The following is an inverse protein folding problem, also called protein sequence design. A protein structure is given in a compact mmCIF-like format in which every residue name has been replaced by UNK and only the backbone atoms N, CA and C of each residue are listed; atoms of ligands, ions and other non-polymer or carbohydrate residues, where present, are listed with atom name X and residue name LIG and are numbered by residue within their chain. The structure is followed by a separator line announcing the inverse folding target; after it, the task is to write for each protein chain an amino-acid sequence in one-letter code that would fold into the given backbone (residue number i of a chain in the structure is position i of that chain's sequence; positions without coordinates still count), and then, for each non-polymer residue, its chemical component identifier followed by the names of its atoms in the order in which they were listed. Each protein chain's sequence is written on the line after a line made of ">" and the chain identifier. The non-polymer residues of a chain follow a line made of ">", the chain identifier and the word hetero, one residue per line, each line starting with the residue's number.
data_IF_675588253228
#
_entry.id   IF_675588253228
#
_cell.length_a   1.000
_cell.length_b   1.000
_cell.length_c   1.000
_cell.angle_alpha   90.00
_cell.angle_beta   90.00
_cell.angle_gamma   90.00
#
_symmetry.space_group_name_H-M   'P 1'
#
loop_
_entity.id
_entity.type
_entity.pdbx_description
1 polymer ?
#
# COMPACT_ATOMS: atom_id res chain seq x y z
N UNK A 1 59.97 -10.56 12.38
CA UNK A 1 58.29 -9.87 12.61
C UNK A 1 57.45 -11.13 11.66
N UNK A 2 57.22 -11.92 12.90
CA UNK A 2 56.29 -13.74 12.70
C UNK A 2 55.20 -13.23 12.31
N UNK A 3 54.68 -12.93 11.28
CA UNK A 3 52.88 -12.76 10.86
C UNK A 3 52.43 -13.88 11.25
N UNK A 4 51.65 -14.21 12.33
CA UNK A 4 50.73 -15.37 12.63
C UNK A 4 49.49 -15.08 11.84
N UNK A 5 49.90 -16.07 10.36
CA UNK A 5 48.52 -15.68 9.74
C UNK A 5 47.41 -16.56 10.09
N UNK A 6 46.38 -16.71 11.14
CA UNK A 6 45.80 -17.88 11.73
C UNK A 6 44.43 -17.77 10.39
N UNK A 7 44.59 -18.89 9.82
CA UNK A 7 43.95 -19.81 9.15
C UNK A 7 42.33 -19.66 9.55
N UNK A 8 41.51 -19.24 8.85
CA UNK A 8 39.61 -19.69 9.27
C UNK A 8 39.67 -21.37 8.94
N UNK A 9 39.02 -22.32 9.64
CA UNK A 9 38.53 -23.52 9.72
C UNK A 9 37.29 -23.39 8.99
N UNK A 10 37.16 -24.66 8.22
CA UNK A 10 36.14 -25.22 7.42
C UNK A 10 35.14 -25.57 8.24
N UNK A 11 35.22 -26.30 9.24
CA UNK A 11 34.00 -25.96 10.34
C UNK A 11 33.80 -25.22 10.59
N UNK A 12 34.13 -24.13 11.21
CA UNK A 12 33.71 -22.87 11.69
C UNK A 12 32.91 -21.98 10.42
N UNK A 13 33.18 -22.01 9.09
CA UNK A 13 32.95 -22.39 7.97
C UNK A 13 31.07 -22.64 7.91
N UNK A 14 31.60 -23.96 7.90
CA UNK A 14 30.27 -24.96 8.05
C UNK A 14 29.12 -24.60 9.29
N UNK A 15 29.67 -24.37 10.74
CA UNK A 15 28.68 -24.10 11.39
C UNK A 15 27.90 -23.07 11.52
N UNK A 16 28.25 -21.82 11.02
CA UNK A 16 27.83 -20.75 10.81
C UNK A 16 26.67 -20.66 9.30
N UNK A 17 26.79 -21.14 8.62
CA UNK A 17 25.67 -21.43 7.50
C UNK A 17 24.86 -22.20 7.93
N UNK A 18 25.30 -23.36 8.99
CA UNK A 18 24.05 -23.96 9.29
C UNK A 18 23.23 -23.34 10.16
N UNK A 19 23.68 -22.49 11.30
CA UNK A 19 23.23 -21.17 11.81
C UNK A 19 22.44 -20.68 11.46
N UNK A 20 22.94 -19.99 10.02
CA UNK A 20 22.01 -18.76 9.42
C UNK A 20 21.01 -19.63 8.74
N UNK A 21 21.20 -20.94 7.92
CA UNK A 21 20.40 -21.65 7.41
C UNK A 21 18.59 -22.06 8.37
N UNK A 22 19.42 -22.11 9.35
CA UNK A 22 17.83 -22.68 10.67
C UNK A 22 17.28 -21.51 10.90
N UNK A 23 18.18 -20.30 11.03
CA UNK A 23 17.20 -18.99 11.45
C UNK A 23 16.74 -18.61 10.09
N UNK A 24 17.01 -18.59 8.93
CA UNK A 24 16.17 -18.03 8.06
C UNK A 24 15.38 -19.09 7.25
N UNK A 25 15.05 -20.43 7.68
CA UNK A 25 14.37 -20.98 7.28
C UNK A 25 12.69 -20.56 7.73
N UNK A 26 12.97 -20.29 9.72
CA UNK A 26 11.99 -19.55 10.67
C UNK A 26 11.53 -18.37 10.19
N UNK A 27 12.46 -17.59 9.41
CA UNK A 27 12.02 -16.08 9.87
C UNK A 27 11.55 -15.86 8.18
N UNK A 28 12.04 -16.47 6.95
CA UNK A 28 11.38 -16.23 5.73
C UNK A 28 9.84 -16.16 5.73
N UNK A 29 9.20 -16.88 6.32
CA UNK A 29 7.72 -16.88 5.76
C UNK A 29 6.94 -15.73 6.58
N UNK A 30 7.49 -15.91 8.33
CA UNK A 30 6.82 -14.72 8.30
C UNK A 30 7.13 -12.79 7.73
N UNK A 31 8.27 -13.19 7.57
CA UNK A 31 9.18 -11.37 6.78
C UNK A 31 8.15 -11.97 5.60
N UNK A 32 8.16 -12.47 4.55
CA UNK A 32 6.91 -12.57 3.46
C UNK A 32 5.18 -12.19 3.84
N UNK A 33 4.92 -12.70 4.82
CA UNK A 33 4.04 -12.67 5.55
C UNK A 33 3.61 -11.02 6.14
N UNK A 34 4.66 -10.29 6.37
CA UNK A 34 5.01 -8.98 6.93
C UNK A 34 4.66 -7.80 5.98
N UNK A 35 5.08 -8.57 5.05
CA UNK A 35 5.95 -7.84 3.52
C UNK A 35 4.02 -7.62 3.00
N UNK A 36 3.03 -8.59 2.69
CA UNK A 36 1.85 -8.38 2.70
C UNK A 36 0.95 -7.88 3.09
N UNK A 37 0.88 -7.87 4.56
CA UNK A 37 0.65 -7.08 5.75
C UNK A 37 0.60 -5.58 5.10
N UNK A 38 2.19 -4.94 4.77
CA UNK A 38 2.33 -3.64 4.78
C UNK A 38 1.81 -3.20 2.90
N UNK A 39 2.22 -4.15 2.20
CA UNK A 39 1.16 -3.75 0.67
C UNK A 39 -0.31 -3.45 1.01
N UNK A 40 -1.06 -4.15 2.02
CA UNK A 40 -2.48 -4.27 2.13
C UNK A 40 -2.51 -3.30 2.76
N UNK A 41 -1.43 -2.78 4.10
CA UNK A 41 -1.57 -1.47 4.31
C UNK A 41 -1.21 0.00 3.36
N UNK A 42 -0.76 0.14 2.87
CA UNK A 42 -0.26 1.07 1.55
C UNK A 42 -1.63 1.08 0.68
N UNK A 43 -2.50 -0.18 -0.07
CA UNK A 43 -3.27 -0.09 -0.29
C UNK A 43 -4.82 0.54 0.32
N UNK A 44 -4.66 0.12 1.62
CA UNK A 44 -6.13 0.92 2.55
C UNK A 44 -5.34 2.27 2.91
N UNK A 45 -4.20 3.08 2.62
CA UNK A 45 -3.99 3.97 2.54
C UNK A 45 -4.51 5.12 1.97
N UNK A 46 -4.14 4.70 0.60
CA UNK A 46 -4.03 4.97 -0.90
C UNK A 46 -5.38 5.32 -0.61
N UNK A 47 -6.57 4.41 -0.60
CA UNK A 47 -7.79 4.41 -0.18
C UNK A 47 -8.43 5.39 0.23
N UNK A 48 -8.14 6.07 1.45
CA UNK A 48 -7.88 6.62 2.42
C UNK A 48 -7.76 8.13 1.90
N UNK A 49 -7.01 8.45 1.06
CA UNK A 49 -6.58 9.59 0.36
C UNK A 49 -7.44 9.39 -0.53
N UNK A 50 -7.74 8.65 -1.49
CA UNK A 50 -8.87 8.94 -2.84
C UNK A 50 -9.90 9.95 -1.84
N UNK A 51 -10.41 9.04 -0.38
CA UNK A 51 -11.82 9.62 -0.14
C UNK A 51 -11.48 10.92 0.12
N UNK A 52 -10.25 11.80 0.61
CA UNK A 52 -9.84 12.90 1.22
C UNK A 52 -10.33 13.78 -0.19
N UNK A 53 -10.05 13.17 -0.90
CA UNK A 53 -9.11 14.10 -2.78
C UNK A 53 -11.05 14.21 -3.24
N UNK A 54 -11.19 12.82 -2.68
CA UNK A 54 -13.19 13.33 -4.02
C UNK A 54 -14.25 14.54 -3.03
N UNK A 55 -13.46 14.28 -1.63
CA UNK A 55 -14.53 15.37 -0.93
C UNK A 55 -13.58 16.38 -1.00
N UNK A 56 -12.21 16.69 -1.48
CA UNK A 56 -11.89 18.62 -2.06
C UNK A 56 -12.81 18.46 -3.25
N UNK A 57 -12.96 17.55 -4.17
CA UNK A 57 -13.42 17.43 -5.88
C UNK A 57 -14.63 18.25 -5.40
N UNK A 58 -15.23 17.51 -4.61
CA UNK A 58 -16.81 18.11 -4.55
C UNK A 58 -17.27 19.08 -3.92
N UNK A 59 -16.14 19.55 -2.92
CA UNK A 59 -16.35 21.48 -2.42
C UNK A 59 -16.25 22.23 -3.48
N UNK A 60 -15.45 21.70 -4.36
CA UNK A 60 -15.12 23.10 -5.42
C UNK A 60 -16.10 22.89 -6.66
N UNK A 61 -16.01 21.40 -7.20
CA UNK A 61 -17.07 20.87 -8.65
C UNK A 61 -18.20 21.16 -8.41
N UNK A 62 -18.69 20.85 -7.13
CA UNK A 62 -20.40 20.10 -6.72
C UNK A 62 -20.56 18.96 -7.01
N UNK A 63 -19.54 18.18 -7.65
CA UNK A 63 -19.52 16.88 -8.03
C UNK A 63 -18.14 15.62 -7.02
N UNK A 64 -18.88 14.55 -7.35
CA UNK A 64 -17.17 13.88 -7.33
C UNK A 64 -17.04 13.45 -8.63
N UNK A 65 -15.59 13.46 -8.26
CA UNK A 65 -14.75 12.91 -9.67
C UNK A 65 -15.24 11.33 -10.42
N UNK A 66 -15.74 11.58 -11.57
CA UNK A 66 -16.31 10.20 -11.97
C UNK A 66 -15.18 9.34 -12.86
N UNK A 67 -13.75 9.55 -13.05
CA UNK A 67 -12.70 9.02 -13.31
C UNK A 67 -11.71 10.15 -12.69
N UNK A 68 -10.51 9.19 -12.42
CA UNK A 68 -9.12 8.97 -12.13
C UNK A 68 -8.81 10.83 -13.16
N UNK A 69 -8.74 10.56 -14.41
CA UNK A 69 -8.17 11.88 -15.48
C UNK A 69 -8.41 12.71 -14.87
N UNK A 70 -9.78 13.03 -13.65
CA UNK A 70 -10.29 14.19 -13.19
C UNK A 70 -9.57 14.67 -11.77
N UNK A 71 -9.09 13.90 -11.45
CA UNK A 71 -8.25 13.73 -10.28
C UNK A 71 -6.82 14.19 -10.33
N UNK A 72 -6.17 15.10 -10.79
CA UNK A 72 -5.35 15.79 -11.04
C UNK A 72 -4.25 17.30 -10.28
N UNK A 73 -3.25 17.26 -10.03
CA UNK A 73 -2.51 18.15 -9.47
C UNK A 73 -3.00 18.37 -8.18
N UNK A 74 -3.94 19.12 -7.66
CA UNK A 74 -4.18 19.09 -5.94
C UNK A 74 -5.35 18.25 -5.22
N UNK A 75 -6.04 17.56 -6.63
CA UNK A 75 -6.91 16.75 -6.36
C UNK A 75 -6.17 15.29 -6.54
N UNK A 76 -4.84 15.20 -7.05
CA UNK A 76 -4.24 13.77 -6.81
C UNK A 76 -4.01 13.09 -5.83
N UNK A 77 -4.80 11.58 -5.75
CA UNK A 77 -4.02 11.05 -4.66
C UNK A 77 -2.64 10.66 -4.18
N UNK A 78 -2.34 11.02 -2.78
CA UNK A 78 -0.64 10.47 -2.83
C UNK A 78 -1.06 9.20 -2.05
N UNK A 79 -0.93 8.23 -3.53
CA UNK A 79 -0.91 7.09 -3.06
C UNK A 79 0.50 6.48 -3.66
N UNK A 80 1.20 5.42 -2.38
CA UNK A 80 2.36 4.84 -2.90
C UNK A 80 2.27 4.34 -4.45
N UNK A 81 3.73 4.42 -4.89
CA UNK A 81 3.44 4.23 -6.31
C UNK A 81 3.31 2.89 -6.94
N UNK A 82 3.38 1.87 -6.44
CA UNK A 82 3.20 0.20 -6.42
C UNK A 82 1.93 -0.13 -5.95
N UNK A 83 0.93 1.46 -5.43
CA UNK A 83 -0.76 0.91 -5.91
C UNK A 83 -1.21 1.12 -6.47
N UNK A 84 -2.05 0.53 -7.12
CA UNK A 84 -2.81 0.43 -8.41
C UNK A 84 -4.47 1.15 -8.00
N UNK A 85 -4.91 2.21 -8.31
CA UNK A 85 -6.20 2.84 -7.79
C UNK A 85 -6.55 3.40 -8.92
N UNK A 86 -7.99 3.32 -9.06
CA UNK A 86 -9.13 3.44 -9.45
C UNK A 86 -10.09 4.63 -9.03
N UNK A 87 -10.96 5.14 -10.06
CA UNK A 87 -12.46 5.86 -9.81
C UNK A 87 -13.18 5.10 -11.07
N UNK A 88 -14.36 4.44 -10.11
CA UNK A 88 -15.24 4.29 -11.32
C UNK A 88 -16.41 4.71 -11.84
N UNK A 89 -16.50 5.67 -10.86
CA UNK A 89 -18.50 6.23 -11.36
C UNK A 89 -18.39 7.24 -10.24
N UNK A 90 -18.50 8.65 -10.52
CA UNK A 90 -18.73 10.09 -10.08
C UNK A 90 -19.94 10.36 -10.31
N UNK A 91 -20.90 10.89 -9.03
CA UNK A 91 -21.93 11.83 -9.87
C UNK A 91 -22.11 12.86 -8.22
N UNK A 92 -22.73 13.83 -7.98
CA UNK A 92 -22.92 14.83 -6.94
C UNK A 92 -23.63 14.19 -6.17
N UNK A 93 -23.37 12.73 -5.92
CA UNK A 93 -24.75 12.05 -4.45
C UNK A 93 -23.67 11.06 -4.30
N UNK A 94 -22.78 10.42 -4.91
CA UNK A 94 -22.05 9.05 -4.62
C UNK A 94 -20.35 9.01 -5.92
N UNK A 95 -19.72 8.34 -5.51
CA UNK A 95 -18.84 7.55 -6.00
C UNK A 95 -18.59 6.59 -5.71
N UNK A 96 -17.81 5.68 -6.81
CA UNK A 96 -17.11 4.61 -6.40
C UNK A 96 -15.55 4.53 -6.72
N UNK A 97 -14.97 3.67 -6.16
CA UNK A 97 -13.44 3.37 -6.59
C UNK A 97 -12.87 2.58 -5.36
N UNK A 98 -11.45 2.10 -6.10
CA UNK A 98 -10.98 0.69 -5.65
C UNK A 98 -9.66 1.12 -5.63
N UNK A 99 -8.08 0.69 -4.85
CA UNK A 99 -7.18 0.51 -4.45
C UNK A 99 -6.46 -0.80 -4.24
N UNK A 100 -5.78 -0.75 -4.59
CA UNK A 100 -4.99 -2.62 -4.61
C UNK A 100 -3.81 -2.88 -4.56
N UNK A 101 -2.78 -3.42 -4.27
CA UNK A 101 -1.41 -3.53 -4.36
C UNK A 101 -1.46 -5.06 -4.93
N UNK A 102 -0.40 -5.28 -6.32
CA UNK A 102 -0.37 -6.04 -7.11
C UNK A 102 0.10 -7.45 -5.81
N UNK A 103 0.94 -7.22 -5.06
CA UNK A 103 1.56 -7.97 -4.38
C UNK A 103 0.64 -8.58 -2.71
N UNK A 104 -0.48 -6.90 -2.47
CA UNK A 104 -1.05 -7.75 -1.65
C UNK A 104 -1.88 -8.54 -1.41
N UNK A 105 -3.01 -8.72 -0.81
CA UNK A 105 -4.03 -9.99 -1.04
C UNK A 105 -5.41 -9.42 -0.96
N UNK A 106 -5.38 -8.20 -0.55
CA UNK A 106 -6.92 -7.26 -0.98
C UNK A 106 -6.83 -6.36 -1.78
N UNK A 107 -8.74 -5.69 -2.30
CA UNK A 107 -8.73 -4.77 -2.87
C UNK A 107 -9.64 -4.16 -1.65
N UNK A 108 -9.54 -2.57 -1.79
CA UNK A 108 -10.24 -1.98 -1.00
C UNK A 108 -11.09 -1.23 -2.26
N UNK A 109 -12.33 -1.60 -1.55
CA UNK A 109 -13.80 -0.55 -2.36
C UNK A 109 -14.04 0.43 -1.81
N UNK A 110 -14.09 1.67 -2.12
CA UNK A 110 -14.45 2.68 -1.57
C UNK A 110 -16.32 3.18 -2.72
N UNK A 111 -17.09 3.26 -1.87
CA UNK A 111 -18.40 3.84 -2.11
C UNK A 111 -18.72 4.68 -0.90
N UNK A 112 -18.80 5.90 -1.45
CA UNK A 112 -19.00 7.24 -0.31
C UNK A 112 -20.59 7.71 -0.95
N UNK A 113 -21.48 8.43 -0.20
CA UNK A 113 -22.61 9.08 -0.26
C UNK A 113 -21.56 10.12 -0.07
N UNK A 114 -22.84 11.62 -1.31
CA UNK A 114 -22.46 13.02 -0.45
C UNK A 114 -23.08 13.58 0.34
N UNK A 115 -22.57 14.29 1.45
CA UNK A 115 -22.93 14.92 2.17
C UNK A 115 -24.29 15.77 2.25
N UNK A 116 -25.20 15.10 2.32
CA UNK A 116 -26.95 16.03 2.04
C UNK A 116 -26.97 16.47 3.44
N UNK A 117 -27.24 17.64 3.31
CA UNK A 117 -27.53 18.26 4.45
C UNK A 117 -29.27 18.24 4.09
N UNK A 118 -30.07 17.27 5.11
CA UNK A 118 -31.12 16.80 5.42
C UNK A 118 -31.53 18.32 6.57
N UNK A 119 -32.26 18.92 6.01
CA UNK A 119 -32.91 19.99 6.02
C UNK A 119 -33.71 19.86 7.92
N UNK A 120 -33.48 19.94 9.20
CA UNK A 120 -33.98 19.92 10.64
C UNK A 120 -35.34 20.21 10.37
#
# INVERSE_FOLDING_TARGET
>A
MKNNTQGFTLIELLIVIAIIGILAAVLIPNLLGAQKRAYDTAASACANEIKNKQALYLIDENTYASSETLLVDDYLPNCDEEVEWAVTAGDQTTYTGTATHPSGTKTYTITEKALTNAAK
#
